data_IF_672399222195
#
_entry.id   IF_672399222195
#
_cell.length_a   1.000
_cell.length_b   1.000
_cell.length_c   1.000
_cell.angle_alpha   90.00
_cell.angle_beta   90.00
_cell.angle_gamma   90.00
#
_symmetry.space_group_name_H-M   'P 1'
#
loop_
_entity.id
_entity.type
_entity.pdbx_description
1 polymer ?
#
# COMPACT_ATOMS: atom_id res chain seq x y z
N UNK A 1 43.03 -14.40 -13.97
CA UNK A 1 41.85 -14.30 -13.00
C UNK A 1 42.18 -15.17 -12.04
N UNK A 2 42.59 -15.37 -10.71
CA UNK A 2 42.03 -16.37 -9.98
C UNK A 2 40.48 -16.95 -9.08
N UNK A 3 40.88 -18.16 -8.58
CA UNK A 3 39.41 -18.77 -7.94
C UNK A 3 38.87 -17.81 -7.60
N UNK A 4 39.67 -17.19 -6.17
CA UNK A 4 39.81 -16.03 -5.33
C UNK A 4 39.11 -14.96 -6.01
N UNK A 5 39.42 -14.32 -7.10
CA UNK A 5 38.92 -13.24 -7.87
C UNK A 5 37.48 -13.64 -8.36
N UNK A 6 37.39 -14.84 -8.84
CA UNK A 6 36.03 -14.94 -9.45
C UNK A 6 35.14 -15.32 -7.94
N UNK A 7 35.69 -15.42 -6.39
CA UNK A 7 34.72 -15.69 -5.16
C UNK A 7 34.43 -14.37 -4.98
N UNK A 8 35.41 -13.31 -4.82
CA UNK A 8 35.28 -11.80 -4.30
C UNK A 8 34.18 -11.18 -5.22
N UNK A 9 34.57 -11.26 -6.41
CA UNK A 9 33.28 -10.66 -7.80
C UNK A 9 32.36 -10.92 -7.06
N UNK A 10 32.03 -12.47 -7.18
CA UNK A 10 30.49 -13.04 -6.73
C UNK A 10 29.81 -12.42 -5.57
N UNK A 11 30.65 -12.65 -4.95
CA UNK A 11 29.87 -12.30 -2.96
C UNK A 11 29.90 -10.23 -3.28
N UNK A 12 30.50 -9.53 -4.24
CA UNK A 12 30.39 -8.59 -3.96
C UNK A 12 28.71 -7.88 -5.17
N UNK A 13 28.46 -9.13 -6.22
CA UNK A 13 27.63 -8.65 -6.99
C UNK A 13 26.40 -9.36 -5.99
N UNK A 14 25.88 -10.36 -5.32
CA UNK A 14 25.33 -10.97 -4.75
C UNK A 14 25.20 -9.54 -3.13
N UNK A 15 25.89 -8.64 -2.39
CA UNK A 15 25.98 -7.48 -1.90
C UNK A 15 24.98 -6.72 -2.65
N UNK A 16 25.05 -6.36 -4.19
CA UNK A 16 24.77 -5.38 -4.67
C UNK A 16 23.42 -5.92 -4.92
N UNK A 17 23.15 -6.93 -5.22
CA UNK A 17 21.48 -7.19 -5.37
C UNK A 17 20.86 -7.33 -4.29
N UNK A 18 21.39 -7.66 -2.68
CA UNK A 18 20.95 -7.59 -1.54
C UNK A 18 20.38 -6.19 -1.22
N UNK A 19 21.18 -5.25 -1.14
CA UNK A 19 21.17 -3.62 -1.34
C UNK A 19 19.88 -2.86 -2.96
N UNK A 20 20.36 -3.60 -3.68
CA UNK A 20 19.05 -2.79 -4.51
C UNK A 20 17.50 -3.55 -4.08
N UNK A 21 17.75 -4.98 -3.52
CA UNK A 21 16.28 -5.37 -2.93
C UNK A 21 15.92 -4.73 -2.01
N UNK A 22 16.79 -4.37 -1.10
CA UNK A 22 16.51 -3.71 -0.11
C UNK A 22 16.02 -2.26 -0.06
N UNK A 23 15.80 -1.17 -1.17
CA UNK A 23 16.33 -0.30 -1.54
C UNK A 23 14.56 -0.61 -2.14
N UNK A 24 14.45 -1.63 -2.88
CA UNK A 24 12.47 -1.73 -3.21
C UNK A 24 11.56 -1.41 -2.61
N UNK A 25 12.22 -2.69 -1.00
CA UNK A 25 11.49 -2.70 -0.18
C UNK A 25 11.27 -1.45 0.85
N UNK A 26 12.28 -0.54 0.75
CA UNK A 26 12.15 1.10 1.11
C UNK A 26 10.61 2.07 0.55
N UNK A 27 11.10 1.67 -1.07
CA UNK A 27 10.34 2.41 -1.74
C UNK A 27 9.08 1.58 -1.85
N UNK A 28 8.30 0.65 -1.34
CA UNK A 28 7.21 -0.12 -1.04
C UNK A 28 6.62 0.59 -0.01
N UNK A 29 7.44 0.39 0.80
CA UNK A 29 6.98 0.89 2.41
C UNK A 29 6.41 2.70 1.88
N UNK A 30 7.20 3.21 1.11
CA UNK A 30 6.98 4.13 1.30
C UNK A 30 5.73 4.72 0.14
N UNK A 31 5.26 3.72 -0.63
CA UNK A 31 4.08 4.01 -1.68
C UNK A 31 3.00 3.26 -0.56
N UNK A 32 2.51 2.77 0.05
CA UNK A 32 2.35 2.49 1.45
C UNK A 32 1.36 3.55 2.38
N UNK A 33 2.47 4.37 2.62
CA UNK A 33 2.09 5.48 3.49
C UNK A 33 1.25 6.44 2.26
N UNK A 34 2.13 7.04 1.20
CA UNK A 34 1.31 7.86 0.31
C UNK A 34 0.04 7.01 0.09
N UNK A 35 -0.33 5.85 -0.26
CA UNK A 35 -1.65 4.70 -0.50
C UNK A 35 -2.90 5.13 0.83
N UNK A 36 -2.25 5.39 1.84
CA UNK A 36 -2.95 5.26 3.35
C UNK A 36 -3.29 6.98 3.58
N UNK A 37 -2.35 8.06 3.01
CA UNK A 37 -2.82 9.24 3.11
C UNK A 37 -3.81 9.73 1.84
N UNK A 38 -3.78 9.43 0.43
CA UNK A 38 -4.35 9.51 -0.43
C UNK A 38 -6.00 8.84 0.15
N UNK A 39 -6.18 7.45 0.40
CA UNK A 39 -7.65 7.31 1.08
C UNK A 39 -7.91 8.04 1.66
N UNK A 40 -7.30 7.78 3.10
CA UNK A 40 -7.63 8.90 3.73
C UNK A 40 -8.53 10.15 3.83
N UNK A 41 -7.48 10.88 2.65
CA UNK A 41 -8.34 12.27 2.49
C UNK A 41 -9.39 12.43 1.33
N UNK A 42 -9.71 10.87 0.70
CA UNK A 42 -11.02 10.51 -0.40
C UNK A 42 -12.37 10.14 0.65
N UNK A 43 -11.85 9.28 1.79
CA UNK A 43 -12.87 8.88 2.75
C UNK A 43 -13.01 10.19 3.42
N UNK A 44 -12.56 11.52 3.84
CA UNK A 44 -12.64 12.37 4.58
C UNK A 44 -13.48 13.70 3.98
N UNK A 45 -13.15 13.32 2.77
CA UNK A 45 -14.33 14.30 1.13
C UNK A 45 -15.21 13.76 1.38
N UNK A 46 -15.55 12.06 1.30
CA UNK A 46 -16.61 11.41 1.00
C UNK A 46 -17.62 11.57 2.12
N UNK A 47 -16.60 11.88 3.39
CA UNK A 47 -17.64 11.58 4.79
C UNK A 47 -18.13 13.44 5.18
N UNK A 48 -17.53 14.12 4.62
CA UNK A 48 -18.04 15.43 4.33
C UNK A 48 -19.16 15.66 3.49
N UNK A 49 -19.46 15.40 2.66
CA UNK A 49 -20.13 15.25 1.46
C UNK A 49 -21.98 14.66 2.11
N UNK A 50 -21.60 13.33 2.69
CA UNK A 50 -22.17 12.36 3.57
C UNK A 50 -22.77 13.37 4.59
N UNK A 51 -22.45 13.89 5.39
CA UNK A 51 -22.97 14.77 6.29
C UNK A 51 -23.59 15.91 5.83
N UNK A 52 -23.03 16.40 5.15
CA UNK A 52 -24.01 17.36 4.12
C UNK A 52 -25.60 17.53 3.64
N UNK A 53 -25.49 15.92 2.57
CA UNK A 53 -26.64 15.07 2.76
C UNK A 53 -27.71 14.52 3.89
N UNK A 54 -26.61 14.50 4.82
CA UNK A 54 -27.39 14.02 6.02
C UNK A 54 -28.19 15.39 6.55
N UNK A 55 -27.41 16.35 6.23
CA UNK A 55 -28.54 17.68 6.93
C UNK A 55 -29.52 18.07 6.08
N UNK A 56 -28.99 18.52 4.14
CA UNK A 56 -30.29 18.46 3.45
C UNK A 56 -31.72 17.63 3.93
N UNK A 57 -31.51 15.97 4.18
CA UNK A 57 -32.62 15.27 4.38
C UNK A 57 -32.89 15.86 5.62
N UNK A 58 -32.52 15.98 6.50
CA UNK A 58 -33.14 16.44 7.84
C UNK A 58 -34.08 18.03 7.63
N UNK A 59 -33.28 18.93 6.66
CA UNK A 59 -34.19 20.20 6.27
C UNK A 59 -35.32 20.12 5.52
N UNK A 60 -35.23 19.33 4.42
CA UNK A 60 -36.39 19.33 3.70
C UNK A 60 -37.61 18.19 3.75
N UNK A 61 -38.77 19.26 3.56
CA UNK A 61 -40.25 18.63 3.69
C UNK A 61 -40.31 17.65 2.55
N UNK A 62 -39.64 17.65 1.45
CA UNK A 62 -40.46 17.24 0.23
C UNK A 62 -39.77 15.71 0.39
N UNK A 63 -40.31 14.87 0.50
CA UNK A 63 -40.47 13.16 0.32
C UNK A 63 -39.69 12.73 -1.10
N UNK A 64 -39.86 13.64 -2.16
CA UNK A 64 -39.06 13.19 -3.32
C UNK A 64 -37.58 13.47 -2.76
N UNK A 65 -37.41 14.58 -2.62
CA UNK A 65 -35.67 14.88 -2.52
C UNK A 65 -35.16 14.49 -1.50
N UNK A 66 -36.18 13.73 -0.04
CA UNK A 66 -35.70 12.61 0.62
C UNK A 66 -35.67 11.46 0.19
N UNK A 67 -35.99 10.98 -0.30
CA UNK A 67 -35.83 9.84 -1.15
C UNK A 67 -34.38 9.71 -1.83
N UNK A 68 -34.29 10.94 -2.73
CA UNK A 68 -33.04 10.60 -3.24
C UNK A 68 -32.04 11.18 -2.74
N UNK A 69 -32.37 11.80 -1.51
CA UNK A 69 -30.87 12.08 -0.92
C UNK A 69 -30.52 11.14 -0.32
N UNK A 70 -31.14 10.27 0.22
CA UNK A 70 -31.12 9.38 0.97
C UNK A 70 -30.60 7.92 0.34
N UNK A 71 -30.49 7.98 -1.51
CA UNK A 71 -30.38 7.18 -2.00
C UNK A 71 -28.91 7.59 -2.37
N UNK A 72 -28.28 8.90 -2.54
CA UNK A 72 -27.50 9.37 -2.29
C UNK A 72 -26.35 8.75 -0.85
N UNK A 73 -26.99 9.62 -0.31
CA UNK A 73 -26.47 8.75 1.24
C UNK A 73 -25.48 7.42 1.11
N UNK A 74 -26.77 6.27 0.91
CA UNK A 74 -26.17 5.05 0.68
C UNK A 74 -25.24 4.93 -0.63
N UNK A 75 -25.15 5.23 -1.56
CA UNK A 75 -24.36 5.39 -2.65
C UNK A 75 -22.79 6.12 -2.12
N UNK A 76 -22.67 6.94 -0.97
CA UNK A 76 -21.81 7.62 -0.35
C UNK A 76 -21.19 6.81 0.57
N UNK A 77 -21.74 6.17 1.29
CA UNK A 77 -21.09 5.08 2.87
C UNK A 77 -20.80 3.92 1.87
N UNK A 78 -21.20 3.17 1.39
CA UNK A 78 -20.91 2.31 0.49
C UNK A 78 -19.55 2.50 -0.26
N UNK A 79 -19.64 3.82 -1.16
CA UNK A 79 -18.11 3.94 -1.40
C UNK A 79 -16.82 4.28 -0.59
N UNK A 80 -17.17 4.81 0.84
CA UNK A 80 -16.45 5.22 2.14
C UNK A 80 -15.94 3.65 2.49
N UNK A 81 -17.09 2.50 2.52
CA UNK A 81 -16.70 1.20 3.05
C UNK A 81 -15.34 0.47 1.87
N UNK A 82 -15.88 0.72 0.47
CA UNK A 82 -15.03 -0.02 -0.47
C UNK A 82 -14.11 1.08 -0.60
N UNK A 83 -13.83 1.97 -0.15
CA UNK A 83 -12.39 2.15 -0.40
C UNK A 83 -11.39 2.28 0.67
N UNK A 84 -11.96 1.72 1.95
CA UNK A 84 -11.17 1.68 2.89
C UNK A 84 -11.15 0.27 2.86
N UNK A 85 -12.19 -0.78 2.19
CA UNK A 85 -11.44 -2.08 2.04
C UNK A 85 -10.70 -1.94 1.03
N UNK A 86 -10.04 -1.51 -0.18
CA UNK A 86 -9.13 -1.28 -1.05
C UNK A 86 -8.07 -1.24 -0.29
N UNK A 87 -7.85 0.46 0.53
CA UNK A 87 -6.83 0.44 0.90
C UNK A 87 -5.85 -0.87 2.10
N UNK A 88 -6.98 -1.77 2.37
CA UNK A 88 -6.86 -2.76 3.42
C UNK A 88 -6.20 -4.09 2.14
N UNK A 89 -6.69 -4.43 1.24
CA UNK A 89 -6.03 -5.09 0.36
C UNK A 89 -5.00 -4.64 -0.30
N UNK A 90 -5.01 -3.60 -0.37
CA UNK A 90 -3.40 -2.67 -0.97
C UNK A 90 -2.71 -2.71 -0.19
N UNK A 91 -2.67 -2.84 1.55
CA UNK A 91 -1.68 -3.04 2.40
C UNK A 91 -1.45 -4.61 2.42
N UNK A 92 -2.13 -5.58 2.34
CA UNK A 92 -2.06 -6.67 2.59
C UNK A 92 -1.53 -6.95 1.02
N UNK A 93 -1.56 -7.20 0.23
CA UNK A 93 -0.86 -7.29 -1.21
C UNK A 93 0.68 -6.57 -1.17
N UNK A 94 1.19 -5.48 -0.27
CA UNK A 94 2.37 -4.49 -0.73
C UNK A 94 3.29 -5.34 0.74
N UNK A 95 2.77 -5.99 1.64
CA UNK A 95 2.68 -6.25 2.86
C UNK A 95 3.59 -7.66 2.41
N UNK A 96 2.85 -8.49 1.80
CA UNK A 96 3.25 -10.00 0.96
C UNK A 96 4.56 -10.06 0.31
N UNK A 97 4.52 -9.14 -0.59
CA UNK A 97 5.57 -8.17 -1.39
C UNK A 97 6.82 -7.95 -0.43
N UNK A 98 6.84 -7.47 0.56
CA UNK A 98 7.86 -6.93 1.24
C UNK A 98 8.82 -8.32 1.79
N UNK A 99 7.68 -9.29 2.66
CA UNK A 99 8.01 -10.09 2.84
C UNK A 99 8.72 -11.11 2.06
N UNK A 100 8.42 -11.30 0.68
CA UNK A 100 8.53 -11.88 -0.66
C UNK A 100 10.55 -11.59 -0.25
N UNK A 101 10.39 -10.14 -0.68
CA UNK A 101 12.06 -9.54 -0.97
C UNK A 101 12.90 -9.84 0.34
N UNK A 102 12.47 -9.62 1.25
CA UNK A 102 13.16 -9.77 2.89
C UNK A 102 13.87 -10.99 2.61
N UNK A 103 12.74 -12.45 2.48
CA UNK A 103 13.38 -13.79 1.85
C UNK A 103 14.59 -13.72 1.09
N UNK A 104 14.18 -12.79 -0.05
CA UNK A 104 15.37 -12.62 -1.20
C UNK A 104 17.02 -12.21 -0.75
N UNK A 105 16.57 -11.37 0.13
CA UNK A 105 18.25 -10.69 0.86
C UNK A 105 18.63 -11.47 1.47
N UNK A 106 17.62 -12.30 2.76
CA UNK A 106 18.23 -13.65 3.78
C UNK A 106 18.76 -14.52 2.31
N UNK A 107 18.58 -14.53 1.15
CA UNK A 107 19.14 -15.96 0.44
C UNK A 107 20.58 -15.11 0.24
N UNK A 108 20.50 -13.96 -0.43
CA UNK A 108 21.92 -12.79 -1.06
C UNK A 108 22.54 -13.06 -0.13
N UNK A 109 22.75 -12.72 1.39
CA UNK A 109 23.21 -12.72 2.24
C UNK A 109 23.87 -14.09 3.16
N UNK A 110 23.16 -15.01 2.44
CA UNK A 110 23.45 -16.36 3.09
C UNK A 110 24.52 -16.67 2.22
N UNK A 111 24.75 -16.32 0.53
CA UNK A 111 25.29 -16.78 -0.19
C UNK A 111 26.44 -16.10 -0.37
N UNK A 112 26.04 -15.05 -0.24
CA UNK A 112 27.24 -14.23 -0.32
C UNK A 112 28.29 -14.63 0.84
N UNK A 113 28.22 -14.92 1.89
CA UNK A 113 28.79 -14.79 2.98
C UNK A 113 29.21 -16.63 2.92
N UNK A 114 28.94 -17.37 1.80
CA UNK A 114 29.24 -18.88 1.88
C UNK A 114 30.72 -18.63 0.73
N UNK A 115 30.58 -17.44 -0.15
CA UNK A 115 31.35 -17.23 -1.14
C UNK A 115 32.50 -16.63 -0.36
N UNK A 116 32.99 -15.82 0.74
CA UNK A 116 33.74 -15.27 1.51
C UNK A 116 34.95 -16.36 1.62
N UNK A 117 36.07 -15.97 1.56
CA UNK A 117 37.42 -16.79 1.53
C UNK A 117 37.92 -16.92 2.95
#
# INVERSE_FOLDING_TARGET
>A
MSAQDHLKIASAEMMKASNQVRQEISDLRGEVGKLQKNVEQDVAQLTIMLQTREQEVKATDDSGHRSQSQTHINTLVRQIADRRNQLKLDQQRIQESIREKESLISSFDQQARSLQP
#
